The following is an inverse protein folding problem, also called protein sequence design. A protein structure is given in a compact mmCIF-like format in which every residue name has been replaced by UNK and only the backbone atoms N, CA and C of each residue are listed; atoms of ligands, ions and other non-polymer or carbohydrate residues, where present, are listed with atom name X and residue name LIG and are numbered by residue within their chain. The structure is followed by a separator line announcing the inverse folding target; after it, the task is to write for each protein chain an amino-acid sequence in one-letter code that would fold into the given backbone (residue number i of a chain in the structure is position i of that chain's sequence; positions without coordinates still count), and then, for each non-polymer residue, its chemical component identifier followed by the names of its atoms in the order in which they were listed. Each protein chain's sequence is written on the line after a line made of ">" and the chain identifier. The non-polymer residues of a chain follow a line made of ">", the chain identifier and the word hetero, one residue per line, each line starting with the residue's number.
data_IF_314839869312
#
_entry.id   IF_314839869312
#
_cell.length_a   1.000
_cell.length_b   1.000
_cell.length_c   1.000
_cell.angle_alpha   90.00
_cell.angle_beta   90.00
_cell.angle_gamma   90.00
#
_symmetry.space_group_name_H-M   'P 1'
#
loop_
_entity.id
_entity.type
_entity.pdbx_description
1 polymer ?
#
# COMPACT_ATOMS: atom_id res chain seq x y z
N UNK A 1 9.56 -3.67 -7.32
CA UNK A 1 8.79 -2.54 -8.29
C UNK A 1 8.93 -1.29 -7.19
N UNK A 2 9.93 -0.31 -8.02
CA UNK A 2 9.48 1.09 -7.45
C UNK A 2 8.80 2.24 -8.49
N UNK A 3 7.65 3.04 -7.81
CA UNK A 3 6.42 3.35 -8.28
C UNK A 3 6.09 4.72 -7.64
N UNK A 4 5.25 5.29 -7.72
CA UNK A 4 4.24 6.21 -6.96
C UNK A 4 3.12 5.91 -6.29
N UNK A 5 2.57 6.49 -5.35
CA UNK A 5 1.39 6.22 -4.74
C UNK A 5 0.05 5.90 -5.51
N UNK A 6 -0.08 6.48 -6.48
CA UNK A 6 -1.55 6.48 -7.34
C UNK A 6 -0.92 4.77 -7.94
N UNK A 7 0.10 4.67 -8.86
CA UNK A 7 0.43 3.48 -9.92
C UNK A 7 -0.21 2.22 -8.97
N UNK A 8 1.11 2.47 -7.44
CA UNK A 8 0.88 1.28 -6.83
C UNK A 8 -0.52 0.92 -6.12
N UNK A 9 -1.44 2.24 -6.14
CA UNK A 9 -2.62 1.52 -4.97
C UNK A 9 -3.82 1.01 -6.33
N UNK A 10 -3.14 1.21 -8.12
CA UNK A 10 -3.62 0.42 -8.67
C UNK A 10 -3.66 -1.02 -9.07
N UNK A 11 -2.34 -0.98 -8.40
CA UNK A 11 -1.88 -2.73 -8.47
C UNK A 11 -2.49 -3.51 -7.29
N UNK A 12 -2.29 -2.92 -6.47
CA UNK A 12 -2.92 -3.17 -4.89
C UNK A 12 -4.17 -3.60 -5.11
N UNK A 13 -5.06 -2.50 -5.64
CA UNK A 13 -6.65 -2.69 -6.24
C UNK A 13 -6.30 -3.77 -7.31
N UNK A 14 -5.34 -4.03 -7.95
CA UNK A 14 -6.33 -5.38 -9.00
C UNK A 14 -5.48 -6.81 -7.95
N UNK A 15 -4.38 -6.69 -7.52
CA UNK A 15 -4.16 -8.06 -6.88
C UNK A 15 -5.11 -8.61 -5.46
N UNK A 16 -5.46 -7.53 -4.83
CA UNK A 16 -6.43 -7.73 -3.74
C UNK A 16 -7.61 -7.43 -3.84
N UNK A 17 -8.61 -7.17 -5.54
CA UNK A 17 -9.65 -6.98 -5.87
C UNK A 17 -10.57 -5.84 -4.80
N UNK A 18 -9.82 -4.83 -4.38
CA UNK A 18 -10.16 -3.93 -3.44
C UNK A 18 -11.43 -3.61 -4.04
N UNK A 19 -11.93 -2.90 -3.38
CA UNK A 19 -13.59 -2.30 -4.28
C UNK A 19 -13.03 -0.98 -4.47
N UNK A 20 -13.86 -0.51 -5.38
CA UNK A 20 -13.53 1.22 -5.70
C UNK A 20 -13.77 2.50 -3.97
N UNK A 21 -14.69 1.83 -3.53
CA UNK A 21 -14.84 2.67 -2.07
C UNK A 21 -13.67 2.41 -1.32
N UNK A 22 -13.32 1.39 -1.09
CA UNK A 22 -12.15 0.73 -0.40
C UNK A 22 -10.71 1.04 -0.61
N UNK A 23 -10.22 1.27 -1.76
CA UNK A 23 -9.08 1.74 -2.55
C UNK A 23 -9.55 3.92 -2.23
N UNK A 24 -9.76 4.38 -2.18
CA UNK A 24 -10.49 5.45 -1.68
C UNK A 24 -9.19 6.11 -0.34
N UNK A 25 -9.66 5.06 0.41
CA UNK A 25 -8.96 4.87 1.87
C UNK A 25 -7.76 4.21 2.45
N UNK A 26 -7.34 3.71 1.03
CA UNK A 26 -5.92 2.94 1.12
C UNK A 26 -4.60 4.06 0.97
N UNK A 27 -4.22 3.94 2.34
CA UNK A 27 -2.93 4.91 2.04
C UNK A 27 -1.39 3.81 1.58
N UNK A 28 -1.03 3.64 0.82
CA UNK A 28 0.69 3.40 0.97
C UNK A 28 1.78 4.29 1.70
N UNK A 29 2.41 3.95 2.35
CA UNK A 29 3.63 4.53 3.18
C UNK A 29 4.85 4.55 2.04
N UNK A 30 4.99 5.88 2.00
CA UNK A 30 6.33 6.25 1.43
C UNK A 30 7.65 5.55 1.51
N UNK A 31 8.53 5.19 1.02
CA UNK A 31 9.76 4.31 1.28
C UNK A 31 9.68 2.76 2.06
N UNK A 32 8.58 1.96 2.33
CA UNK A 32 8.32 1.58 2.77
C UNK A 32 8.16 0.06 2.10
N UNK A 33 9.09 -0.96 2.12
CA UNK A 33 8.53 -2.23 1.30
C UNK A 33 7.38 -2.91 1.18
N UNK A 34 6.50 -2.95 0.23
CA UNK A 34 5.21 -4.24 0.23
C UNK A 34 5.73 -5.13 -0.08
N UNK A 35 5.63 -6.18 0.30
CA UNK A 35 6.48 -7.72 -0.21
C UNK A 35 4.41 -8.04 -0.53
N UNK A 36 4.79 -8.56 -1.69
CA UNK A 36 3.53 -9.84 -1.84
C UNK A 36 4.62 -11.03 -2.26
N UNK A 37 4.05 -11.90 -1.72
CA UNK A 37 3.92 -13.80 -2.43
C UNK A 37 2.74 -14.28 -3.02
N UNK A 38 3.07 -14.54 -4.15
CA UNK A 38 2.04 -15.13 -5.50
C UNK A 38 2.28 -16.07 -5.77
N UNK A 39 1.04 -17.11 -6.11
CA UNK A 39 1.13 -18.54 -6.82
C UNK A 39 1.99 -18.03 -8.45
N UNK A 40 1.72 -19.37 -8.83
CA UNK A 40 2.40 -19.33 -10.19
C UNK A 40 1.45 -18.86 -10.84
N UNK A 41 -0.07 -18.32 -10.80
CA UNK A 41 -1.12 -17.88 -11.48
C UNK A 41 -1.22 -16.61 -11.21
N UNK A 42 0.01 -15.97 -10.63
CA UNK A 42 0.37 -14.50 -9.64
C UNK A 42 -1.07 -14.18 -9.30
N UNK A 43 -1.80 -15.48 -8.74
CA UNK A 43 -2.67 -14.71 -7.60
C UNK A 43 -1.92 -14.16 -6.04
N UNK A 44 -2.09 -13.13 -5.26
CA UNK A 44 -1.75 -13.02 -3.83
C UNK A 44 -2.14 -13.76 -3.04
N UNK A 45 -1.14 -14.57 -2.40
CA UNK A 45 -1.26 -15.23 -1.23
C UNK A 45 -1.19 -14.81 0.32
N UNK A 46 -0.03 -13.62 -0.11
CA UNK A 46 -0.24 -12.84 1.53
C UNK A 46 0.53 -11.40 0.80
N UNK A 47 0.49 -10.30 1.55
CA UNK A 47 1.31 -9.53 1.79
C UNK A 47 1.29 -8.67 3.25
N UNK A 48 2.87 -8.37 3.00
CA UNK A 48 3.05 -7.31 4.61
C UNK A 48 4.09 -6.50 3.99
N UNK A 49 4.09 -5.15 4.86
CA UNK A 49 5.09 -4.40 5.25
C UNK A 49 6.37 -5.25 5.64
N UNK A 50 7.37 -4.19 4.98
CA UNK A 50 8.72 -5.13 5.65
C UNK A 50 9.32 -3.94 6.60
N UNK A 51 9.81 -3.83 7.74
CA UNK A 51 10.45 -2.84 8.09
C UNK A 51 9.55 -3.21 9.46
N UNK A 52 10.37 -1.83 10.32
CA UNK A 52 9.65 -1.77 11.64
C UNK A 52 8.69 -0.87 11.96
N UNK A 53 7.28 -1.40 13.15
CA UNK A 53 6.42 -0.91 13.37
C UNK A 53 6.19 0.67 13.32
N UNK A 54 7.04 0.84 14.10
CA UNK A 54 6.89 2.43 14.71
C UNK A 54 6.89 3.37 13.76
N UNK A 55 7.98 2.88 12.57
CA UNK A 55 8.18 3.51 11.48
C UNK A 55 6.99 3.62 10.16
N UNK A 56 6.32 2.21 10.48
CA UNK A 56 5.42 2.30 9.37
C UNK A 56 4.37 3.66 9.97
N UNK A 57 3.51 3.25 11.27
CA UNK A 57 2.55 3.73 11.86
C UNK A 57 3.12 5.27 11.55
N UNK A 58 4.05 5.50 11.51
CA UNK A 58 4.76 7.18 11.32
C UNK A 58 4.45 7.59 10.20
N UNK A 59 5.04 6.22 9.25
CA UNK A 59 4.96 6.94 7.79
C UNK A 59 3.70 6.77 7.17
N UNK A 60 2.62 5.96 7.67
CA UNK A 60 0.80 5.90 7.09
C UNK A 60 0.52 6.90 7.63
N UNK A 61 0.74 7.46 9.06
CA UNK A 61 -0.04 8.64 9.34
C UNK A 61 0.42 9.73 8.45
N UNK A 62 1.56 9.93 8.19
CA UNK A 62 2.00 10.87 7.44
C UNK A 62 1.46 11.23 6.00
N UNK A 63 1.53 10.07 5.15
CA UNK A 63 0.20 9.92 4.24
C UNK A 63 -0.84 10.57 4.36
N UNK A 64 -1.79 10.01 5.23
CA UNK A 64 -3.00 9.97 5.52
C UNK A 64 -3.25 12.13 5.98
N UNK A 65 -1.95 12.42 6.06
CA UNK A 65 -2.67 13.85 6.63
C UNK A 65 -2.25 14.61 5.75
N UNK A 66 -1.48 14.36 4.78
CA UNK A 66 -1.07 14.94 3.28
C UNK A 66 -2.21 16.18 3.06
N UNK A 67 -2.72 15.66 3.35
CA UNK A 67 -4.60 15.96 2.93
C UNK A 67 -5.00 17.21 3.68
N UNK A 68 -4.06 17.28 4.59
CA UNK A 68 -5.17 18.08 5.63
C UNK A 68 -4.14 19.31 5.83
N UNK A 69 -5.01 20.63 5.44
CA UNK A 69 -5.05 21.79 5.55
C UNK A 69 -4.29 22.21 6.89
N UNK A 70 -2.72 22.97 6.90
CA UNK A 70 -2.27 23.21 7.46
C UNK A 70 -3.07 24.56 8.74
#
# INVERSE_FOLDING_TARGET
>A
IAAHGNSLRALVKYLDNVSEQDIIALNIPTGIPLVYELDASLKPLKHYYLGDQEKLQAAMQAVANQGKAK
#
